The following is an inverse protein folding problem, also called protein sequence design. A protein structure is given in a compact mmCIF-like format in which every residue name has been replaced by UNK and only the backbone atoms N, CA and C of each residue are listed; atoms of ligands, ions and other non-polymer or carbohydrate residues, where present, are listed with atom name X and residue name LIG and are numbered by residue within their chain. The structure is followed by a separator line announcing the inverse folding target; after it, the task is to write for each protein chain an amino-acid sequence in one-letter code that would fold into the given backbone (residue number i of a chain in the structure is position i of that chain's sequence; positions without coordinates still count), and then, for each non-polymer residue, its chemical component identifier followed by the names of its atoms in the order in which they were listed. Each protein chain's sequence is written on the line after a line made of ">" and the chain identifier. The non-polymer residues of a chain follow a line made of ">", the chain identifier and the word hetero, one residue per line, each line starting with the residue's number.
data_IF_157447366544
#
_entry.id   IF_157447366544
#
_cell.length_a   1.000
_cell.length_b   1.000
_cell.length_c   1.000
_cell.angle_alpha   90.00
_cell.angle_beta   90.00
_cell.angle_gamma   90.00
#
_symmetry.space_group_name_H-M   'P 1'
#
loop_
_entity.id
_entity.type
_entity.pdbx_description
1 polymer ?
#
# COMPACT_ATOMS: atom_id res chain seq x y z
N UNK A 1 -38.29 29.61 -30.68
CA UNK A 1 -38.05 28.18 -30.05
C UNK A 1 -36.81 28.59 -29.88
N UNK A 2 -36.01 29.10 -28.72
CA UNK A 2 -34.60 28.80 -28.46
C UNK A 2 -34.92 29.29 -26.46
N UNK A 3 -35.49 29.78 -25.75
CA UNK A 3 -35.89 30.37 -24.93
C UNK A 3 -36.03 29.29 -23.85
N UNK A 4 -36.20 27.86 -23.67
CA UNK A 4 -36.46 27.15 -22.45
C UNK A 4 -34.68 25.82 -22.04
N UNK A 5 -33.87 26.21 -22.98
CA UNK A 5 -32.96 25.17 -22.75
C UNK A 5 -31.83 25.58 -21.78
N UNK A 6 -31.50 26.73 -21.15
CA UNK A 6 -30.99 27.91 -20.55
C UNK A 6 -30.78 27.44 -18.92
N UNK A 7 -31.86 26.49 -18.71
CA UNK A 7 -32.14 26.56 -17.00
C UNK A 7 -32.31 25.14 -16.47
N UNK A 8 -31.22 24.12 -16.94
CA UNK A 8 -30.57 23.31 -16.45
C UNK A 8 -29.28 22.89 -16.29
N UNK A 9 -28.41 23.86 -16.27
CA UNK A 9 -26.98 23.91 -16.45
C UNK A 9 -26.86 24.85 -14.90
N UNK A 10 -27.54 25.31 -14.28
CA UNK A 10 -27.43 26.70 -13.21
C UNK A 10 -27.46 26.02 -11.59
N UNK A 11 -27.35 25.01 -10.97
CA UNK A 11 -27.62 24.69 -9.69
C UNK A 11 -27.30 23.29 -9.36
N UNK A 12 -26.40 22.47 -10.42
CA UNK A 12 -25.16 20.74 -10.41
C UNK A 12 -24.00 21.37 -9.33
N UNK A 13 -23.59 22.99 -8.73
CA UNK A 13 -22.89 22.92 -7.65
C UNK A 13 -23.56 22.32 -6.31
N UNK A 14 -24.21 20.92 -6.73
CA UNK A 14 -24.70 20.78 -4.99
C UNK A 14 -23.67 20.72 -4.02
N UNK A 15 -24.33 20.99 -3.13
CA UNK A 15 -23.09 20.96 -1.63
C UNK A 15 -23.04 19.57 -1.55
N UNK A 16 -21.97 18.78 -1.77
CA UNK A 16 -22.04 17.61 -1.21
C UNK A 16 -22.02 17.38 0.14
N UNK A 17 -22.78 16.71 1.06
CA UNK A 17 -22.98 17.30 2.50
C UNK A 17 -21.42 16.02 3.17
N UNK A 18 -21.10 16.96 3.85
CA UNK A 18 -19.64 16.54 3.80
C UNK A 18 -19.59 14.80 4.85
N UNK A 19 -20.65 14.73 5.22
CA UNK A 19 -20.62 12.72 5.14
C UNK A 19 -20.77 12.22 3.87
N UNK A 20 -20.98 12.48 2.98
CA UNK A 20 -21.65 12.16 1.57
C UNK A 20 -20.02 11.98 1.08
N UNK A 21 -19.08 13.41 1.32
CA UNK A 21 -17.80 13.43 0.84
C UNK A 21 -16.80 12.42 1.58
N UNK A 22 -16.82 12.26 3.03
CA UNK A 22 -16.26 11.33 3.28
C UNK A 22 -16.43 9.95 3.02
N UNK A 23 -17.77 9.29 3.16
CA UNK A 23 -18.30 7.89 2.66
C UNK A 23 -17.62 7.59 1.21
N UNK A 24 -17.79 8.81 0.37
CA UNK A 24 -16.80 8.67 -1.16
C UNK A 24 -15.90 8.30 -0.88
N UNK A 25 -14.86 9.55 -0.06
CA UNK A 25 -13.44 9.10 0.08
C UNK A 25 -12.81 7.74 1.19
N UNK A 26 -13.63 7.13 1.80
CA UNK A 26 -13.52 6.08 2.50
C UNK A 26 -13.51 4.94 1.61
N UNK A 27 -14.01 4.80 0.41
CA UNK A 27 -15.22 3.78 -0.46
C UNK A 27 -13.57 4.11 -1.54
N UNK A 28 -13.07 5.07 -1.65
CA UNK A 28 -11.68 5.00 -2.57
C UNK A 28 -10.33 4.92 -2.35
N UNK A 29 -10.52 4.94 -0.07
CA UNK A 29 -9.12 4.45 0.22
C UNK A 29 -9.41 2.98 0.28
N UNK A 30 -10.29 1.84 0.75
CA UNK A 30 -10.85 0.93 0.61
C UNK A 30 -10.34 0.48 -1.07
N UNK A 31 -11.05 0.84 -1.96
CA UNK A 31 -10.74 0.39 -3.13
C UNK A 31 -9.11 0.59 -3.49
N UNK A 32 -8.27 1.39 -3.27
CA UNK A 32 -6.87 1.68 -3.47
C UNK A 32 -6.12 0.37 -2.24
N UNK A 33 -6.58 0.04 -1.22
CA UNK A 33 -5.64 -0.56 -0.23
C UNK A 33 -6.37 -2.02 -0.56
N UNK A 34 -7.37 -2.47 -1.12
CA UNK A 34 -7.49 -3.68 -2.27
C UNK A 34 -6.70 -4.10 -3.33
N UNK A 35 -5.72 -3.35 -4.11
CA UNK A 35 -5.21 -3.09 -5.64
C UNK A 35 -3.95 -3.59 -4.60
N UNK A 36 -3.59 -3.18 -3.49
CA UNK A 36 -2.33 -3.16 -3.13
C UNK A 36 -1.98 -4.54 -2.56
N UNK A 37 -0.67 -5.01 -2.88
CA UNK A 37 0.19 -6.19 -2.00
C UNK A 37 -0.20 -6.51 -0.70
N UNK A 38 -1.35 -7.35 -0.12
CA UNK A 38 -1.48 -7.63 1.28
C UNK A 38 -0.21 -7.91 2.19
N UNK A 39 0.90 -8.36 1.64
CA UNK A 39 2.17 -8.55 2.18
C UNK A 39 2.90 -6.93 2.37
N UNK A 40 2.56 -6.40 1.60
CA UNK A 40 3.46 -5.08 1.65
C UNK A 40 2.34 -4.21 2.65
N UNK A 41 0.93 -4.11 2.54
CA UNK A 41 0.08 -3.57 3.89
C UNK A 41 0.17 -3.90 5.07
N UNK A 42 0.74 -5.41 5.28
CA UNK A 42 0.93 -5.82 6.69
C UNK A 42 2.48 -5.12 7.19
N UNK A 43 3.47 -4.96 6.29
CA UNK A 43 4.67 -4.76 6.77
C UNK A 43 4.43 -3.23 7.04
N UNK A 44 3.93 -1.82 6.38
CA UNK A 44 3.70 -0.90 6.42
C UNK A 44 2.67 -0.82 7.79
N UNK A 45 1.64 -1.79 7.98
CA UNK A 45 1.07 -0.92 9.19
C UNK A 45 1.69 -1.63 10.52
N UNK A 46 2.65 -2.24 10.58
CA UNK A 46 3.55 -2.71 11.37
C UNK A 46 4.83 -1.88 11.48
N UNK A 47 5.50 -1.50 10.83
CA UNK A 47 6.40 -0.46 10.63
C UNK A 47 5.83 1.06 11.14
N UNK A 48 4.64 1.61 10.94
CA UNK A 48 4.12 2.76 11.46
C UNK A 48 3.47 2.65 12.98
N UNK A 49 3.36 1.71 13.43
CA UNK A 49 2.92 1.23 14.81
C UNK A 49 3.92 0.91 15.22
N UNK A 50 5.18 0.79 15.05
CA UNK A 50 6.41 0.28 16.08
C UNK A 50 7.20 1.93 15.59
N UNK A 51 7.11 2.41 14.57
CA UNK A 51 7.72 3.49 14.34
C UNK A 51 7.48 4.58 15.29
N UNK A 52 6.14 4.69 15.81
CA UNK A 52 5.49 5.63 16.71
C UNK A 52 6.72 5.79 17.83
N UNK A 53 7.59 4.76 18.31
CA UNK A 53 8.04 4.56 19.45
C UNK A 53 9.61 5.01 18.97
N UNK A 54 10.30 5.08 18.67
CA UNK A 54 11.90 5.06 17.59
C UNK A 54 11.53 6.60 17.25
N UNK A 55 12.92 6.74 17.08
CA UNK A 55 13.35 7.85 16.53
C UNK A 55 13.43 7.87 14.93
N UNK A 56 14.04 9.13 14.50
CA UNK A 56 14.28 8.98 12.73
C UNK A 56 15.09 8.16 12.22
N UNK A 57 16.29 7.56 13.38
CA UNK A 57 17.57 6.76 12.84
C UNK A 57 16.64 4.89 12.95
N UNK A 58 16.31 4.69 13.95
CA UNK A 58 16.00 3.71 14.04
C UNK A 58 14.51 3.20 13.09
N UNK A 59 13.86 4.00 12.61
CA UNK A 59 12.67 4.08 11.57
C UNK A 59 13.10 3.66 10.12
N UNK A 60 14.64 4.12 10.40
CA UNK A 60 15.40 3.93 8.70
C UNK A 60 15.77 2.89 8.70
N UNK A 61 16.51 2.53 9.95
CA UNK A 61 17.42 0.95 9.72
C UNK A 61 16.62 -0.09 9.77
N UNK A 62 14.97 -0.07 10.46
CA UNK A 62 13.86 -0.65 10.18
C UNK A 62 13.58 -0.69 8.61
N UNK A 63 13.44 0.26 7.84
CA UNK A 63 12.67 0.92 6.71
C UNK A 63 14.20 -0.08 5.84
N UNK A 64 15.30 0.04 5.94
CA UNK A 64 16.48 -0.08 5.63
C UNK A 64 16.41 -1.94 5.05
N UNK A 65 15.81 -2.18 6.73
CA UNK A 65 15.88 -4.53 6.51
C UNK A 65 15.19 -4.51 5.36
N UNK A 66 13.61 -3.75 5.98
CA UNK A 66 12.38 -4.36 5.30
C UNK A 66 12.33 -4.35 3.48
N UNK A 67 13.09 -3.14 3.50
CA UNK A 67 13.42 -3.16 1.67
C UNK A 67 14.30 -3.66 1.19
N UNK A 68 16.17 -4.56 1.95
CA UNK A 68 16.70 -5.47 1.69
C UNK A 68 15.98 -6.78 1.43
N UNK A 69 15.26 -7.01 2.62
CA UNK A 69 14.25 -8.44 2.39
C UNK A 69 13.48 -8.37 1.38
N UNK A 70 12.51 -7.57 0.61
CA UNK A 70 11.81 -7.19 -0.10
C UNK A 70 12.23 -7.36 -1.56
N UNK A 71 13.54 -6.37 -1.67
CA UNK A 71 14.31 -6.95 -2.66
C UNK A 71 15.03 -7.91 -3.15
N UNK A 72 15.72 -8.69 -1.80
CA UNK A 72 16.33 -10.06 -2.41
C UNK A 72 14.94 -10.98 -2.41
N UNK A 73 14.02 -10.96 -2.25
CA UNK A 73 12.85 -12.03 -3.06
C UNK A 73 12.69 -13.14 -2.37
N UNK A 74 13.50 -13.20 -0.71
CA UNK A 74 13.70 -14.79 -0.90
C UNK A 74 12.28 -15.24 0.00
N UNK A 75 11.55 -14.08 0.97
CA UNK A 75 10.48 -14.51 1.46
C UNK A 75 9.07 -14.75 0.09
N UNK A 76 8.93 -13.68 -0.61
CA UNK A 76 8.50 -13.48 -1.56
C UNK A 76 8.32 -12.42 -2.71
N UNK A 77 7.85 -12.85 -3.71
CA UNK A 77 7.86 -12.47 -5.14
C UNK A 77 7.07 -10.74 -5.28
N UNK A 78 6.24 -10.70 -4.63
CA UNK A 78 5.43 -9.77 -4.67
C UNK A 78 5.69 -8.33 -5.05
N UNK A 79 7.23 -8.11 -4.71
CA UNK A 79 7.80 -6.65 -4.48
C UNK A 79 8.61 -6.81 -6.52
N UNK A 80 9.06 -7.89 -7.04
CA UNK A 80 9.41 -7.56 -8.30
C UNK A 80 8.75 -7.59 -9.11
N UNK A 81 7.17 -8.52 -8.86
CA UNK A 81 5.92 -8.97 -10.05
C UNK A 81 4.90 -7.63 -9.60
N UNK A 82 4.95 -7.08 -8.38
CA UNK A 82 4.60 -5.25 -8.36
C UNK A 82 5.16 -4.74 -9.61
N UNK A 83 6.39 -4.40 -9.45
CA UNK A 83 7.39 -3.23 -10.35
C UNK A 83 7.25 -3.75 -12.00
N UNK A 84 7.56 -4.78 -11.90
CA UNK A 84 7.48 -5.45 -13.30
C UNK A 84 6.03 -5.20 -13.77
N UNK A 85 4.89 -5.44 -13.42
CA UNK A 85 3.02 -5.09 -13.64
C UNK A 85 3.44 -3.72 -13.77
N UNK A 86 3.51 -2.96 -12.87
CA UNK A 86 3.46 -1.23 -12.86
C UNK A 86 3.83 -0.86 -13.86
N UNK A 87 5.46 -1.08 -14.00
CA UNK A 87 6.54 -0.09 -15.18
C UNK A 87 6.02 -1.49 -17.09
N UNK A 88 5.42 -2.52 -16.99
CA UNK A 88 5.30 -3.14 -18.17
C UNK A 88 3.77 -2.23 -18.69
N UNK A 89 3.14 -0.78 -18.24
CA UNK A 89 1.64 -0.18 -18.30
C UNK A 89 0.90 -1.02 -18.57
N UNK A 90 0.46 -2.06 -18.11
CA UNK A 90 -0.84 -3.24 -18.93
C UNK A 90 -1.39 -3.10 -17.69
N UNK A 91 -2.64 -2.80 -17.93
CA UNK A 91 -3.83 -3.18 -16.99
C UNK A 91 -3.95 -4.49 -16.88
N UNK A 92 -3.44 -4.90 -15.75
CA UNK A 92 -3.36 -6.18 -15.47
C UNK A 92 -3.89 -6.13 -13.36
N UNK A 93 -4.88 -6.82 -13.65
CA UNK A 93 -5.26 -7.16 -12.44
C UNK A 93 -3.80 -7.99 -11.47
N UNK A 94 -3.57 -7.33 -10.59
CA UNK A 94 -2.64 -7.83 -9.92
C UNK A 94 -2.91 -9.10 -9.01
N UNK A 95 -2.06 -10.54 -9.14
CA UNK A 95 -2.38 -11.25 -8.63
C UNK A 95 -1.18 -11.70 -7.31
N UNK A 96 -1.99 -11.15 -6.43
CA UNK A 96 -1.14 -11.51 -5.14
C UNK A 96 -0.94 -12.82 -4.69
N UNK A 97 0.19 -13.31 -4.54
CA UNK A 97 0.14 -14.41 -3.33
C UNK A 97 1.24 -14.29 -2.47
N UNK A 98 0.42 -14.98 -1.12
CA UNK A 98 -1.23 -15.07 -1.13
C UNK A 98 -2.11 -13.78 -1.53
N UNK A 99 -3.01 -13.58 -1.73
CA UNK A 99 -4.06 -12.35 -2.22
C UNK A 99 -4.92 -12.13 -0.96
N UNK A 100 -4.54 -12.91 0.06
CA UNK A 100 -5.51 -12.42 1.55
C UNK A 100 -5.01 -11.87 2.63
N UNK A 101 -5.14 -11.06 3.40
CA UNK A 101 -4.76 -10.31 5.03
C UNK A 101 -4.37 -11.59 5.69
N UNK A 102 -5.55 -12.69 5.54
CA UNK A 102 -5.43 -13.50 6.67
C UNK A 102 -4.62 -14.96 6.70
N UNK A 103 -4.69 -14.66 5.23
CA UNK A 103 -3.20 -16.05 4.85
C UNK A 103 -1.83 -15.23 5.16
N UNK A 104 -1.66 -14.12 6.02
CA UNK A 104 -0.21 -13.33 5.49
C UNK A 104 0.15 -14.05 7.64
N UNK A 105 0.72 -15.36 8.23
CA UNK A 105 0.95 -14.96 9.32
C UNK A 105 2.15 -13.89 9.93
N UNK A 106 1.53 -13.84 11.10
CA UNK A 106 2.96 -12.48 11.59
C UNK A 106 4.20 -13.48 11.99
N UNK A 107 4.56 -14.29 11.93
CA UNK A 107 5.78 -15.30 11.57
C UNK A 107 6.77 -15.33 10.12
N UNK A 108 5.52 -14.59 8.85
CA UNK A 108 5.89 -14.14 7.84
C UNK A 108 6.38 -13.21 7.63
N UNK A 109 5.79 -12.13 8.77
CA UNK A 109 6.02 -10.47 8.77
C UNK A 109 7.28 -10.14 9.28
N UNK A 110 7.63 -11.36 10.39
CA UNK A 110 9.03 -10.93 11.32
C UNK A 110 10.30 -11.45 10.82
N UNK A 111 10.02 -12.28 9.57
CA UNK A 111 11.19 -12.47 9.15
C UNK A 111 11.67 -11.15 8.04
N UNK A 112 10.72 -9.94 7.79
CA UNK A 112 11.04 -9.06 7.21
C UNK A 112 12.14 -8.14 7.92
N UNK A 113 11.81 -8.03 9.20
CA UNK A 113 12.26 -7.12 10.67
C UNK A 113 13.74 -7.98 10.96
N UNK A 114 14.15 -8.90 10.94
CA UNK A 114 15.28 -10.26 11.43
C UNK A 114 16.60 -9.08 10.69
N UNK A 115 17.63 -8.55 11.62
CA UNK A 115 18.60 -8.83 10.75
C UNK A 115 19.34 -9.47 9.44
N UNK A 116 19.93 -8.42 8.61
CA UNK A 116 20.61 -9.19 7.44
C UNK A 116 21.69 -9.87 8.03
N UNK A 117 21.69 -11.10 7.56
CA UNK A 117 22.85 -12.26 7.43
C UNK A 117 24.07 -11.67 7.51
N UNK A 118 24.27 -10.37 6.66
CA UNK A 118 26.16 -9.80 5.92
C UNK A 118 26.60 -8.95 6.85
N UNK A 119 26.02 -8.72 8.08
CA UNK A 119 26.78 -8.29 9.00
C UNK A 119 28.01 -8.86 9.34
N UNK A 120 28.48 -9.95 8.97
CA UNK A 120 30.03 -10.51 9.23
C UNK A 120 30.53 -10.17 8.18
N UNK A 121 30.45 -9.53 6.85
CA UNK A 121 31.65 -9.27 6.07
C UNK A 121 31.65 -7.42 6.03
N UNK A 122 32.06 -6.67 6.97
CA UNK A 122 32.12 -5.26 7.23
C UNK A 122 32.69 -4.88 8.12
N UNK A 123 33.78 -5.97 8.69
CA UNK A 123 35.58 -5.74 8.66
C UNK A 123 36.20 -5.42 8.51
#
# INVERSE_FOLDING_TARGET
>A
MVLKSLHACGLATHFVPSTKLALSEEVQVSKSLQKASPTSLKLCLRSIREGRFQGLGECLAQEYRIACHLMRGKIRSDFRDGCTTILSKKDNIQKWEPCKLELITDQMVDQYFLKLDDDENLE
#
